data_IF_958712785692
#
_entry.id   IF_958712785692
#
_cell.length_a   1.000
_cell.length_b   1.000
_cell.length_c   1.000
_cell.angle_alpha   90.00
_cell.angle_beta   90.00
_cell.angle_gamma   90.00
#
_symmetry.space_group_name_H-M   'P 1'
#
loop_
_entity.id
_entity.type
_entity.pdbx_description
1 polymer ?
#
# COMPACT_ATOMS: atom_id res chain seq x y z
N UNK A 1 3.67 -5.40 10.34
CA UNK A 1 2.64 -6.42 9.42
C UNK A 1 2.89 -7.45 9.29
N UNK A 2 1.71 -8.43 8.93
CA UNK A 2 1.95 -9.71 8.34
C UNK A 2 0.76 -9.70 7.28
N UNK A 3 1.81 -9.88 6.15
CA UNK A 3 1.06 -9.92 4.73
C UNK A 3 0.83 -11.28 4.34
N UNK A 4 -0.16 -11.17 3.56
CA UNK A 4 -0.84 -12.81 3.14
C UNK A 4 -1.37 -12.46 1.87
N UNK A 5 -0.58 -12.17 0.76
CA UNK A 5 -1.50 -11.58 -0.18
C UNK A 5 -1.78 -12.73 -1.49
N UNK A 6 -3.21 -12.15 -1.52
CA UNK A 6 -3.79 -13.38 -2.60
C UNK A 6 -4.25 -12.86 -4.11
N UNK A 7 -4.04 -11.21 -4.28
CA UNK A 7 -4.21 -11.45 -5.47
C UNK A 7 -3.31 -9.86 -5.65
N UNK A 8 -2.63 -10.07 -6.73
CA UNK A 8 -1.67 -8.72 -7.17
C UNK A 8 -1.15 -7.68 -5.68
N UNK A 9 -1.49 -8.18 -4.79
CA UNK A 9 -0.62 -7.36 -3.00
C UNK A 9 1.03 -8.07 -3.18
N UNK A 10 1.49 -9.16 -3.85
CA UNK A 10 2.71 -9.30 -3.93
C UNK A 10 3.57 -8.37 -3.69
N UNK A 11 3.78 -7.31 -4.62
CA UNK A 11 4.83 -6.13 -4.91
C UNK A 11 4.59 -5.52 -3.51
N UNK A 12 3.48 -5.37 -3.45
CA UNK A 12 3.23 -4.55 -2.07
C UNK A 12 3.65 -4.77 -0.97
N UNK A 13 3.74 -6.58 -0.86
CA UNK A 13 4.18 -7.00 0.22
C UNK A 13 5.74 -7.27 0.41
N UNK A 14 6.37 -7.77 -0.93
CA UNK A 14 7.45 -7.79 -1.04
C UNK A 14 8.48 -6.45 -0.66
N UNK A 15 7.79 -5.41 -0.78
CA UNK A 15 8.48 -3.62 -1.09
C UNK A 15 8.16 -3.47 0.49
N UNK A 16 6.70 -3.86 1.60
CA UNK A 16 7.08 -3.74 2.69
C UNK A 16 7.70 -4.94 3.47
N UNK A 17 8.15 -6.03 3.35
CA UNK A 17 9.37 -6.79 3.85
C UNK A 17 11.10 -6.82 3.69
N UNK A 18 11.11 -5.97 2.23
CA UNK A 18 12.42 -5.45 2.14
C UNK A 18 12.49 -3.97 3.00
N UNK A 19 11.76 -3.03 3.24
CA UNK A 19 11.74 -2.31 4.66
C UNK A 19 11.69 -2.98 5.81
N UNK A 20 11.73 -3.96 5.89
CA UNK A 20 11.40 -4.78 7.03
C UNK A 20 10.46 -4.25 8.24
N UNK A 21 9.36 -4.27 7.53
CA UNK A 21 8.26 -3.64 8.19
C UNK A 21 7.06 -4.41 7.96
N UNK A 22 7.23 -5.79 7.28
CA UNK A 22 6.52 -6.80 7.35
C UNK A 22 7.16 -8.22 7.09
N UNK A 23 6.20 -9.18 7.66
CA UNK A 23 6.46 -10.64 7.32
C UNK A 23 5.75 -11.29 6.56
N UNK A 24 5.96 -11.90 5.51
CA UNK A 24 5.23 -12.45 4.57
C UNK A 24 4.91 -13.89 4.74
N UNK A 25 3.89 -14.23 4.65
CA UNK A 25 3.01 -15.43 4.47
C UNK A 25 2.50 -16.13 3.44
N UNK A 26 2.65 -17.31 3.08
CA UNK A 26 2.46 -17.78 1.44
C UNK A 26 0.73 -18.36 2.11
N UNK A 27 -0.10 -17.92 1.70
CA UNK A 27 -1.77 -18.77 1.68
C UNK A 27 -1.86 -19.86 1.57
N UNK A 28 -1.15 -20.84 0.60
CA UNK A 28 -1.05 -22.14 0.05
C UNK A 28 -0.26 -23.09 0.71
N UNK A 29 0.69 -22.51 1.61
CA UNK A 29 1.69 -23.26 1.63
C UNK A 29 1.63 -22.92 3.66
N UNK A 30 1.24 -22.11 4.09
CA UNK A 30 1.66 -21.46 5.55
C UNK A 30 0.61 -22.69 6.48
N UNK A 31 1.31 -22.57 7.34
CA UNK A 31 0.54 -23.69 8.69
C UNK A 31 -0.26 -22.66 9.79
N UNK A 32 -1.18 -23.24 10.59
CA UNK A 32 -1.22 -22.79 12.04
C UNK A 32 -0.20 -22.14 12.75
N UNK A 33 0.70 -22.86 12.97
CA UNK A 33 2.26 -22.66 13.53
C UNK A 33 3.16 -21.15 12.63
N UNK A 34 3.02 -21.41 11.65
CA UNK A 34 3.36 -20.38 10.61
C UNK A 34 2.68 -18.95 10.80
N UNK A 35 1.69 -18.68 10.97
CA UNK A 35 1.14 -17.97 11.65
C UNK A 35 1.32 -17.47 12.84
N UNK A 36 0.87 -18.16 13.93
CA UNK A 36 1.31 -17.92 15.31
C UNK A 36 3.05 -16.99 15.53
N UNK A 37 3.67 -17.87 14.73
CA UNK A 37 4.99 -17.27 14.81
C UNK A 37 5.69 -16.09 14.26
N UNK A 38 4.80 -16.12 12.61
CA UNK A 38 4.54 -14.90 12.21
C UNK A 38 4.01 -13.31 13.36
N UNK A 39 3.21 -13.47 14.43
CA UNK A 39 2.68 -12.80 15.09
C UNK A 39 2.99 -12.30 16.39
N UNK A 40 3.98 -13.79 16.82
CA UNK A 40 4.72 -13.54 17.85
C UNK A 40 6.20 -12.68 17.53
N UNK A 41 6.38 -13.06 15.95
CA UNK A 41 7.85 -12.11 15.49
C UNK A 41 7.45 -10.44 15.79
N UNK A 42 6.20 -10.14 15.20
CA UNK A 42 5.97 -8.92 14.66
C UNK A 42 5.23 -7.98 16.18
N UNK A 43 4.67 -8.79 17.20
CA UNK A 43 4.50 -7.76 18.43
C UNK A 43 5.51 -7.76 19.29
N UNK A 44 6.60 -9.06 19.19
CA UNK A 44 7.54 -8.75 20.00
C UNK A 44 8.85 -8.17 19.72
N UNK A 45 9.27 -7.69 18.49
CA UNK A 45 10.47 -7.07 17.84
C UNK A 45 9.42 -5.45 17.85
N UNK A 46 10.05 -4.85 18.00
CA UNK A 46 9.90 -3.11 18.34
C UNK A 46 10.17 -2.68 16.82
N UNK A 47 10.90 -3.14 16.54
CA UNK A 47 11.49 -2.65 14.78
C UNK A 47 10.86 -2.63 14.27
N UNK A 48 9.35 -3.55 13.81
CA UNK A 48 8.45 -3.51 13.01
C UNK A 48 7.78 -2.68 13.20
N UNK A 49 6.88 -1.90 14.31
CA UNK A 49 6.42 -0.63 14.65
C UNK A 49 7.32 0.69 14.65
N UNK A 50 8.81 0.55 14.69
CA UNK A 50 9.40 1.51 14.36
C UNK A 50 9.83 1.66 13.00
N UNK A 51 9.63 0.88 12.12
CA UNK A 51 9.62 1.22 10.49
C UNK A 51 8.79 1.32 10.32
N UNK A 52 7.59 1.07 10.64
CA UNK A 52 6.07 0.97 9.84
C UNK A 52 5.95 3.29 10.36
N UNK A 53 6.41 3.20 11.69
CA UNK A 53 6.46 4.53 11.73
C UNK A 53 7.28 5.62 11.30
N UNK A 54 8.29 4.92 10.91
CA UNK A 54 9.15 5.21 9.84
C UNK A 54 8.58 5.81 8.47
N UNK A 55 8.03 4.77 7.84
CA UNK A 55 7.38 4.98 6.35
C UNK A 55 6.28 5.65 6.70
N UNK A 56 5.87 5.79 7.80
CA UNK A 56 4.41 6.75 7.89
C UNK A 56 4.75 8.07 7.47
N UNK A 57 5.77 8.51 8.43
CA UNK A 57 6.26 9.86 8.25
C UNK A 57 6.50 9.78 6.87
N UNK A 58 7.64 9.09 5.89
CA UNK A 58 8.03 9.75 5.19
C UNK A 58 6.44 9.64 4.14
N UNK A 59 5.29 8.83 4.61
CA UNK A 59 4.28 8.87 2.94
C UNK A 59 3.65 10.05 3.69
N UNK A 60 3.54 10.57 4.54
CA UNK A 60 2.46 11.80 5.18
C UNK A 60 3.57 12.84 4.80
N UNK A 61 4.46 13.15 4.57
CA UNK A 61 5.64 14.22 4.28
C UNK A 61 5.12 14.65 2.49
N UNK A 62 4.62 15.23 2.22
CA UNK A 62 4.05 15.74 1.11
C UNK A 62 3.64 17.08 1.05
N UNK A 63 4.09 17.85 -0.59
CA UNK A 63 3.87 19.32 -0.45
C UNK A 63 2.75 19.77 -0.26
N UNK A 64 1.78 18.63 -0.82
CA UNK A 64 0.26 19.05 -0.82
C UNK A 64 -0.40 18.50 0.31
N UNK A 65 -1.41 18.68 0.92
CA UNK A 65 -2.39 17.74 1.87
C UNK A 65 -3.34 16.69 1.10
N UNK A 66 -3.57 16.04 1.56
CA UNK A 66 -4.19 15.17 0.20
C UNK A 66 -5.92 15.65 -0.38
N UNK A 67 -6.36 16.35 0.81
CA UNK A 67 -7.48 16.76 0.34
C UNK A 67 -7.50 17.89 -0.58
N UNK A 68 -6.64 18.82 -0.16
CA UNK A 68 -6.07 20.15 -1.63
C UNK A 68 -5.86 19.52 -2.89
N UNK A 69 -4.86 18.62 -2.61
CA UNK A 69 -4.80 17.58 -3.82
C UNK A 69 -6.55 16.84 -4.39
N UNK A 70 -7.18 16.76 -3.66
CA UNK A 70 -8.28 15.79 -4.57
C UNK A 70 -9.44 17.38 -4.88
N UNK A 71 -8.99 18.55 -3.91
CA UNK A 71 -9.76 19.78 -4.59
C UNK A 71 -9.41 20.24 -6.31
N UNK A 72 -7.91 20.22 -5.98
CA UNK A 72 -7.38 20.43 -7.13
C UNK A 72 -8.02 19.78 -8.64
N UNK A 73 -7.52 18.38 -8.34
CA UNK A 73 -8.06 17.41 -9.56
C UNK A 73 -9.60 17.21 -9.99
N UNK A 74 -10.62 17.84 -8.74
CA UNK A 74 -11.68 17.69 -9.43
C UNK A 74 -12.31 19.34 -10.19
N UNK A 75 -11.54 20.25 -9.65
CA UNK A 75 -11.74 21.34 -10.45
C UNK A 75 -11.13 21.31 -11.78
N UNK A 76 -10.07 20.34 -12.06
CA UNK A 76 -9.05 20.27 -13.31
C UNK A 76 -10.29 19.78 -14.06
N UNK A 77 -10.62 18.91 -13.48
CA UNK A 77 -11.58 18.14 -14.26
C UNK A 77 -12.90 18.82 -15.45
N UNK A 78 -13.70 19.28 -14.13
CA UNK A 78 -14.28 20.14 -14.63
C UNK A 78 -14.46 21.63 -15.03
N UNK A 79 -13.08 22.46 -15.16
CA UNK A 79 -12.77 23.44 -15.95
C UNK A 79 -11.89 22.90 -17.68
N UNK A 80 -11.48 21.32 -17.94
CA UNK A 80 -11.26 20.95 -18.80
C UNK A 80 -13.18 19.67 -19.54
N UNK A 81 -13.83 20.44 -19.13
CA UNK A 81 -15.12 19.77 -19.55
C UNK A 81 -15.37 18.29 -19.46
N UNK A 82 -14.61 17.81 -18.28
CA UNK A 82 -14.14 15.94 -18.12
C UNK A 82 -13.09 15.11 -18.32
N UNK A 83 -11.80 16.61 -19.08
CA UNK A 83 -10.63 15.84 -18.77
C UNK A 83 -10.50 14.68 -19.84
N UNK A 84 -11.42 14.68 -21.39
CA UNK A 84 -11.38 13.41 -22.00
C UNK A 84 -9.63 12.75 -22.39
N UNK A 85 -8.89 13.53 -22.76
CA UNK A 85 -7.65 13.19 -23.18
C UNK A 85 -6.66 12.18 -21.88
N UNK A 86 -7.33 13.01 -20.45
CA UNK A 86 -7.10 11.63 -19.65
C UNK A 86 -7.52 10.11 -19.53
N UNK A 87 -8.22 10.17 -20.12
CA UNK A 87 -8.87 8.62 -20.59
C UNK A 87 -8.34 7.61 -20.75
N UNK A 88 -7.66 6.58 -20.19
CA UNK A 88 -7.36 5.80 -20.65
C UNK A 88 -7.89 4.73 -22.03
N UNK A 89 -7.38 4.42 -22.89
CA UNK A 89 -7.63 4.24 -24.27
C UNK A 89 -8.58 2.38 -24.05
N UNK A 90 -8.05 2.46 -23.19
CA UNK A 90 -8.14 0.66 -22.48
C UNK A 90 -9.79 1.23 -22.32
N UNK A 91 -10.69 1.37 -22.11
CA UNK A 91 -11.75 1.64 -21.98
C UNK A 91 -12.84 1.56 -23.43
N UNK A 92 -12.41 1.71 -24.37
CA UNK A 92 -13.05 1.38 -25.59
C UNK A 92 -12.72 0.15 -26.23
N UNK A 93 -12.20 -0.55 -25.52
CA UNK A 93 -12.02 -2.29 -26.30
C UNK A 93 -12.82 -3.39 -25.51
N UNK A 94 -14.07 -3.03 -25.34
CA UNK A 94 -15.44 -3.78 -24.97
C UNK A 94 -16.58 -3.22 -25.85
#
# INVERSE_FOLDING_TARGET
MIGIPLFGEHDNTAYMVAKGAAVALNIRTMSRSDLLKALETVIDNPSYKEKAMWLSTIHHDQPMKPLDRAIFWIEFVMHHKGAKHLRPLAHNLT
#
